data_IF_315046593430
#
_entry.id   IF_315046593430
#
_cell.length_a   1.000
_cell.length_b   1.000
_cell.length_c   1.000
_cell.angle_alpha   90.00
_cell.angle_beta   90.00
_cell.angle_gamma   90.00
#
_symmetry.space_group_name_H-M   'P 1'
#
loop_
_entity.id
_entity.type
_entity.pdbx_description
1 polymer ?
#
# COMPACT_ATOMS: atom_id res chain seq x y z
N UNK A 1 -49.88 30.73 46.80
CA UNK A 1 -49.46 32.07 46.98
C UNK A 1 -48.65 32.87 46.57
N UNK A 2 -48.33 34.11 46.15
CA UNK A 2 -47.41 34.51 45.85
C UNK A 2 -46.20 34.32 44.59
N UNK A 3 -46.36 34.57 43.27
CA UNK A 3 -46.28 35.78 42.54
C UNK A 3 -44.53 36.04 42.39
N UNK A 4 -44.33 35.98 41.21
CA UNK A 4 -43.43 36.89 40.45
C UNK A 4 -41.57 37.13 40.53
N UNK A 5 -40.90 37.52 40.17
CA UNK A 5 -40.40 37.55 38.77
C UNK A 5 -39.27 38.16 38.51
N UNK A 6 -38.53 38.18 36.98
CA UNK A 6 -37.34 38.71 36.70
C UNK A 6 -36.05 37.91 37.18
N UNK A 7 -35.55 37.70 35.85
CA UNK A 7 -34.84 38.43 34.88
C UNK A 7 -33.60 38.98 35.36
N UNK A 8 -32.47 38.63 34.80
CA UNK A 8 -31.08 39.37 34.26
C UNK A 8 -30.07 38.48 33.53
N UNK A 9 -29.86 39.47 32.18
CA UNK A 9 -29.40 38.61 31.38
C UNK A 9 -27.69 39.38 31.93
N UNK A 10 -26.76 38.45 31.68
CA UNK A 10 -25.61 39.40 31.60
C UNK A 10 -24.61 38.64 30.44
N UNK A 11 -24.80 39.73 29.12
CA UNK A 11 -23.79 39.49 27.79
C UNK A 11 -22.08 40.06 29.17
N UNK A 12 -21.43 39.40 28.67
CA UNK A 12 -20.08 40.52 29.27
C UNK A 12 -19.12 40.02 27.44
N UNK A 13 -19.10 41.09 26.79
CA UNK A 13 -18.25 41.45 25.91
C UNK A 13 -16.77 41.88 26.45
N UNK A 14 -16.36 41.06 25.95
CA UNK A 14 -14.65 41.31 26.57
C UNK A 14 -14.02 42.40 25.04
N UNK A 15 -13.93 43.81 25.37
CA UNK A 15 -13.41 43.99 24.11
C UNK A 15 -12.02 44.77 24.30
N UNK A 16 -11.19 43.62 23.41
CA UNK A 16 -9.69 44.17 23.81
C UNK A 16 -9.47 45.13 23.11
N UNK A 17 -8.97 46.16 23.48
CA UNK A 17 -8.14 47.80 22.37
C UNK A 17 -7.02 46.90 22.28
N UNK A 18 -6.94 46.73 21.14
CA UNK A 18 -5.37 46.41 20.68
C UNK A 18 -4.72 48.13 20.14
N UNK A 19 -3.97 48.36 20.33
CA UNK A 19 -2.99 49.36 20.75
C UNK A 19 -2.68 50.11 19.58
N UNK A 20 -3.26 51.57 19.23
CA UNK A 20 -2.33 52.60 18.16
C UNK A 20 -1.30 52.16 18.53
N UNK A 21 -0.14 52.10 17.46
CA UNK A 21 1.40 52.54 17.97
C UNK A 21 1.56 53.45 16.54
N UNK A 22 1.67 54.84 16.56
CA UNK A 22 1.56 55.61 15.98
C UNK A 22 3.70 55.79 15.21
N UNK A 23 3.14 55.58 14.17
CA UNK A 23 4.77 56.47 13.59
C UNK A 23 6.22 56.35 13.47
N UNK A 24 6.14 56.45 11.80
CA UNK A 24 7.90 56.37 11.43
C UNK A 24 8.46 55.29 11.11
N UNK A 25 8.71 55.20 9.67
CA UNK A 25 9.87 54.61 9.05
C UNK A 25 9.60 53.79 7.76
N UNK A 26 9.04 54.77 6.38
CA UNK A 26 8.14 53.75 5.17
C UNK A 26 9.16 54.43 4.27
N UNK A 27 10.92 54.32 4.22
CA UNK A 27 11.55 54.40 3.36
C UNK A 27 12.87 53.42 3.10
N UNK A 28 12.80 52.59 4.30
CA UNK A 28 14.05 51.74 4.27
C UNK A 28 13.82 50.34 4.02
N UNK A 29 12.13 49.96 3.77
CA UNK A 29 11.65 48.54 3.54
C UNK A 29 11.61 48.21 2.51
N UNK A 30 11.61 49.42 1.35
CA UNK A 30 11.04 48.80 -0.08
C UNK A 30 12.62 48.29 -0.74
N UNK A 31 13.69 48.57 -0.77
CA UNK A 31 14.72 47.61 -0.87
C UNK A 31 15.04 46.84 -0.68
N UNK A 32 14.56 46.19 0.75
CA UNK A 32 14.77 44.76 1.58
C UNK A 32 13.80 43.79 0.85
N UNK A 33 13.30 44.15 0.50
CA UNK A 33 11.75 43.01 -0.08
C UNK A 33 12.21 42.81 -1.40
N UNK A 34 12.67 43.56 -2.39
CA UNK A 34 13.24 43.35 -3.96
C UNK A 34 14.68 42.47 -3.61
N UNK A 35 15.66 42.41 -2.47
CA UNK A 35 16.59 41.51 -2.68
C UNK A 35 15.91 40.32 -1.78
N UNK A 36 14.84 39.95 -1.09
CA UNK A 36 14.10 38.66 -0.65
C UNK A 36 13.59 38.04 -1.59
N UNK A 37 13.09 38.91 -2.82
CA UNK A 37 12.20 38.06 -3.89
C UNK A 37 13.40 36.93 -5.02
N UNK A 38 14.29 37.34 -5.10
CA UNK A 38 15.28 36.93 -6.01
C UNK A 38 15.75 35.75 -5.66
N UNK A 39 15.75 35.62 -4.35
CA UNK A 39 16.77 34.18 -3.53
C UNK A 39 15.57 33.34 -3.76
N UNK A 40 13.79 33.33 -3.68
CA UNK A 40 13.07 32.05 -4.14
C UNK A 40 12.82 31.99 -5.24
N UNK A 41 13.43 32.04 -6.40
CA UNK A 41 13.60 31.18 -7.30
C UNK A 41 14.38 29.97 -7.80
N UNK A 42 15.14 29.61 -6.78
CA UNK A 42 14.71 27.95 -6.88
C UNK A 42 13.87 27.17 -6.06
N UNK A 43 13.16 27.13 -7.32
CA UNK A 43 11.79 26.12 -7.21
C UNK A 43 12.65 24.56 -6.83
N UNK A 44 12.98 24.25 -6.01
CA UNK A 44 12.84 23.09 -6.16
C UNK A 44 11.79 22.29 -6.43
N UNK A 45 11.79 21.70 -7.69
CA UNK A 45 10.51 20.48 -8.54
C UNK A 45 10.09 20.34 -7.05
N UNK A 46 8.70 20.33 -7.13
CA UNK A 46 7.85 19.72 -6.21
C UNK A 46 8.11 18.19 -6.91
N UNK A 47 8.90 17.37 -5.94
CA UNK A 47 8.68 15.76 -6.66
C UNK A 47 7.61 15.46 -6.58
N UNK A 48 6.88 15.17 -7.35
CA UNK A 48 4.95 14.15 -6.75
C UNK A 48 5.80 13.03 -5.45
N UNK A 49 4.91 13.30 -4.17
CA UNK A 49 4.90 12.80 -3.45
C UNK A 49 5.01 11.19 -4.16
N UNK A 50 5.77 10.69 -3.29
CA UNK A 50 6.20 8.76 -4.25
C UNK A 50 5.33 8.46 -4.23
N UNK A 51 4.41 7.71 -4.88
CA UNK A 51 3.20 7.04 -4.39
C UNK A 51 3.79 5.34 -3.71
N UNK A 52 3.21 5.15 -2.62
CA UNK A 52 3.95 3.65 -2.15
C UNK A 52 3.58 2.87 -3.27
N UNK A 53 4.23 1.88 -3.23
CA UNK A 53 4.56 0.16 -3.93
C UNK A 53 4.98 -0.86 -2.61
N UNK A 54 4.71 -1.71 -3.25
CA UNK A 54 4.64 -2.75 -1.95
C UNK A 54 6.59 -3.64 -2.88
N UNK A 55 6.99 -3.27 -3.85
CA UNK A 55 8.15 -3.25 -4.60
C UNK A 55 9.48 -2.45 -4.02
N UNK A 56 8.73 -1.43 -3.55
CA UNK A 56 10.08 -0.47 -2.58
C UNK A 56 10.27 -1.72 -1.52
N UNK A 57 10.03 -2.66 -1.05
CA UNK A 57 10.40 -3.75 0.25
C UNK A 57 11.24 -4.54 -0.40
N UNK A 58 11.62 -4.52 -1.93
CA UNK A 58 12.16 -5.75 -2.43
C UNK A 58 13.96 -5.12 -3.18
N UNK A 59 14.57 -5.99 -3.08
CA UNK A 59 16.05 -5.02 -3.19
C UNK A 59 16.18 -4.74 -4.58
N UNK A 60 16.75 -3.96 -5.54
CA UNK A 60 16.73 -3.50 -6.68
C UNK A 60 16.85 -4.20 -7.74
N UNK A 61 17.67 -5.41 -7.84
CA UNK A 61 17.89 -6.60 -8.53
C UNK A 61 16.58 -7.51 -8.38
N UNK A 62 15.56 -7.39 -7.75
CA UNK A 62 14.02 -8.50 -8.16
C UNK A 62 13.39 -7.35 -8.18
N UNK A 63 13.37 -5.97 -8.02
CA UNK A 63 12.68 -5.18 -8.88
C UNK A 63 12.91 -5.08 -10.21
N UNK A 64 14.27 -4.92 -10.72
CA UNK A 64 14.54 -5.23 -12.07
C UNK A 64 14.07 -6.20 -13.08
N UNK A 65 13.90 -7.69 -12.64
CA UNK A 65 13.63 -8.73 -12.61
C UNK A 65 11.93 -8.79 -13.35
N UNK A 66 11.44 -8.10 -11.86
CA UNK A 66 9.76 -7.99 -12.12
C UNK A 66 9.53 -7.23 -13.09
N UNK A 67 10.40 -5.89 -13.47
CA UNK A 67 10.38 -5.07 -14.70
C UNK A 67 10.71 -5.73 -16.21
N UNK A 68 11.54 -6.64 -16.17
CA UNK A 68 11.81 -7.79 -17.27
C UNK A 68 11.12 -8.87 -17.40
N UNK A 69 10.28 -9.44 -16.52
CA UNK A 69 8.78 -10.07 -16.86
C UNK A 69 7.47 -9.81 -17.09
N UNK A 70 7.28 -7.64 -16.64
CA UNK A 70 6.84 -6.76 -17.66
C UNK A 70 6.78 -6.73 -18.63
N UNK A 71 8.17 -6.93 -19.74
CA UNK A 71 8.51 -7.04 -20.82
C UNK A 71 8.52 -8.08 -21.69
N UNK A 72 8.55 -9.54 -21.13
CA UNK A 72 8.41 -10.58 -22.12
C UNK A 72 7.77 -11.70 -21.25
N UNK A 73 7.41 -11.51 -20.62
CA UNK A 73 6.28 -13.12 -19.67
C UNK A 73 7.27 -14.11 -19.59
N UNK A 74 8.23 -13.65 -19.29
CA UNK A 74 9.33 -15.44 -19.15
C UNK A 74 9.67 -15.33 -17.25
N UNK A 75 8.83 -16.27 -17.09
CA UNK A 75 8.91 -16.61 -15.51
C UNK A 75 9.97 -17.10 -14.93
N UNK A 76 11.26 -17.23 -16.15
CA UNK A 76 12.95 -17.42 -15.57
C UNK A 76 13.40 -15.96 -14.42
N UNK A 77 12.56 -15.05 -14.97
CA UNK A 77 12.95 -13.78 -13.81
C UNK A 77 12.75 -14.01 -12.29
N UNK A 78 11.58 -15.06 -11.86
CA UNK A 78 11.09 -15.51 -10.68
C UNK A 78 11.87 -16.38 -10.15
N UNK A 79 13.11 -17.27 -10.97
CA UNK A 79 13.29 -18.14 -10.22
C UNK A 79 14.45 -18.55 -9.17
N UNK A 80 14.93 -17.34 -9.15
CA UNK A 80 15.82 -16.96 -7.76
C UNK A 80 14.80 -16.22 -6.45
N UNK A 81 13.55 -15.68 -6.15
CA UNK A 81 12.82 -15.27 -5.84
C UNK A 81 12.14 -16.11 -4.75
N UNK A 82 12.37 -15.75 -3.39
CA UNK A 82 12.03 -16.44 -2.25
C UNK A 82 10.59 -16.21 -2.25
N UNK A 83 9.73 -17.06 -1.01
CA UNK A 83 8.58 -17.06 -0.81
C UNK A 83 7.91 -15.98 -0.57
N UNK A 84 8.66 -14.95 -0.08
CA UNK A 84 8.54 -13.37 0.60
C UNK A 84 8.10 -12.45 -0.55
N UNK A 85 9.50 -13.11 -1.55
CA UNK A 85 9.64 -12.11 -2.63
C UNK A 85 8.38 -11.88 -3.54
N UNK A 86 7.86 -13.22 -3.58
CA UNK A 86 7.13 -13.67 -4.33
C UNK A 86 5.33 -13.48 -4.06
N UNK A 87 5.23 -13.13 -2.29
CA UNK A 87 4.15 -12.77 -1.98
C UNK A 87 4.32 -11.12 -2.33
N UNK A 88 5.10 -10.59 -1.80
CA UNK A 88 5.24 -9.09 -1.75
C UNK A 88 4.78 -8.88 -3.38
N UNK A 89 5.39 -9.84 -4.22
CA UNK A 89 5.50 -9.29 -5.75
C UNK A 89 3.91 -9.52 -6.38
N UNK A 90 2.63 -10.46 -5.82
CA UNK A 90 1.55 -10.77 -5.61
C UNK A 90 0.52 -9.27 -5.47
N UNK A 91 1.32 -9.17 -3.98
CA UNK A 91 0.40 -7.69 -3.62
C UNK A 91 0.48 -6.38 -4.27
N UNK A 92 1.35 -6.38 -4.73
CA UNK A 92 2.06 -5.24 -5.58
C UNK A 92 0.69 -5.33 -6.87
N UNK A 93 0.98 -6.85 -7.91
CA UNK A 93 0.11 -6.38 -8.62
C UNK A 93 -1.58 -6.77 -8.76
N UNK A 94 -1.89 -7.02 -7.52
CA UNK A 94 -3.50 -7.12 -7.14
C UNK A 94 -3.78 -5.84 -6.82
N UNK A 95 -2.54 -4.51 -6.03
CA UNK A 95 -2.44 -3.36 -6.02
C UNK A 95 -2.80 -2.29 -7.15
N UNK A 96 -1.76 -2.90 -8.29
CA UNK A 96 -2.18 -2.36 -9.07
C UNK A 96 -3.50 -3.00 -10.87
N UNK A 97 -3.48 -3.90 -10.01
CA UNK A 97 -4.63 -4.80 -11.51
C UNK A 97 -4.02 -5.32 -12.52
N UNK A 98 -2.73 -5.53 -12.01
CA UNK A 98 -1.85 -6.08 -13.12
C UNK A 98 -2.19 -8.05 -12.97
N UNK A 99 -3.16 -7.88 -13.62
CA UNK A 99 -4.12 -9.25 -13.66
C UNK A 99 -3.15 -10.05 -14.31
N UNK A 100 -2.12 -9.96 -15.33
CA UNK A 100 -1.36 -10.85 -15.85
C UNK A 100 -0.19 -11.38 -15.29
N UNK A 101 0.37 -10.68 -13.93
CA UNK A 101 1.27 -11.13 -12.83
C UNK A 101 0.56 -11.64 -12.25
N UNK A 102 -0.87 -11.21 -11.78
CA UNK A 102 -1.64 -12.17 -10.91
C UNK A 102 -1.78 -13.82 -11.48
N UNK A 103 -2.09 -13.92 -13.02
CA UNK A 103 -2.05 -14.80 -13.50
C UNK A 103 -0.96 -15.95 -13.81
N UNK A 104 0.28 -15.42 -13.94
CA UNK A 104 1.59 -16.47 -13.71
C UNK A 104 1.69 -16.89 -12.70
N UNK A 105 1.78 -16.33 -11.60
CA UNK A 105 2.18 -15.94 -9.76
C UNK A 105 0.94 -16.90 -9.34
N UNK A 106 -0.08 -17.09 -9.27
CA UNK A 106 -0.67 -18.47 -9.08
C UNK A 106 -0.83 -19.73 -9.52
N UNK A 107 -0.58 -20.39 -8.79
CA UNK A 107 -0.30 -22.17 -8.58
C UNK A 107 -1.59 -22.21 -9.51
N UNK A 108 -1.28 -23.50 -10.25
CA UNK A 108 -2.19 -24.09 -11.48
C UNK A 108 -2.17 -25.21 -10.97
N UNK A 109 -0.87 -26.16 -10.43
CA UNK A 109 -0.93 -27.88 -10.59
C UNK A 109 -0.48 -28.30 -11.92
N UNK A 110 -0.03 -27.53 -12.87
CA UNK A 110 0.29 -27.78 -14.21
C UNK A 110 -0.78 -27.83 -15.20
N UNK A 111 -2.03 -27.18 -14.85
CA UNK A 111 -3.56 -27.34 -15.48
C UNK A 111 -3.37 -25.62 -15.70
N UNK A 112 -2.59 -25.18 -16.31
CA UNK A 112 -2.77 -23.39 -16.72
C UNK A 112 -4.60 -23.76 -17.68
N UNK A 113 -5.46 -23.08 -16.47
CA UNK A 113 -6.55 -22.91 -16.97
C UNK A 113 -6.59 -21.59 -18.09
N UNK A 114 -7.19 -21.42 -19.34
CA UNK A 114 -7.05 -20.70 -19.83
C UNK A 114 -7.46 -19.38 -19.07
N UNK A 115 -6.57 -18.02 -19.53
CA UNK A 115 -6.28 -16.70 -18.98
C UNK A 115 -8.34 -15.94 -18.99
N UNK A 116 -8.77 -16.36 -19.62
CA UNK A 116 -9.65 -15.56 -19.64
C UNK A 116 -10.95 -16.31 -18.44
N UNK A 117 -10.61 -17.82 -18.23
CA UNK A 117 -11.69 -18.43 -17.64
C UNK A 117 -10.62 -18.33 -15.97
N UNK A 118 -9.96 -18.04 -15.85
CA UNK A 118 -9.10 -17.55 -14.78
C UNK A 118 -9.23 -16.33 -14.47
N UNK A 119 -9.55 -15.51 -14.91
CA UNK A 119 -9.89 -13.87 -14.78
C UNK A 119 -11.10 -13.77 -14.05
N UNK A 120 -12.13 -14.63 -15.06
CA UNK A 120 -13.63 -14.51 -14.55
C UNK A 120 -13.59 -15.52 -13.05
N UNK A 121 -13.07 -16.79 -12.83
CA UNK A 121 -13.48 -17.17 -11.71
C UNK A 121 -12.37 -16.21 -10.90
N UNK A 122 -11.17 -15.33 -10.52
CA UNK A 122 -10.81 -14.72 -10.25
C UNK A 122 -11.71 -13.55 -9.62
N UNK A 123 -11.75 -12.59 -10.08
CA UNK A 123 -12.71 -11.75 -10.68
C UNK A 123 -14.31 -11.50 -9.40
N UNK A 124 -14.59 -13.02 -9.72
CA UNK A 124 -15.47 -13.23 -8.91
C UNK A 124 -15.72 -14.05 -7.63
N UNK A 125 -14.47 -14.26 -7.37
CA UNK A 125 -14.44 -15.39 -5.83
C UNK A 125 -13.28 -14.94 -5.20
N UNK A 126 -12.18 -14.02 -5.75
CA UNK A 126 -10.47 -13.89 -5.53
C UNK A 126 -10.42 -12.59 -5.41
N UNK A 127 -10.80 -11.27 -6.25
CA UNK A 127 -10.26 -10.30 -5.97
C UNK A 127 -10.63 -8.74 -4.99
N UNK A 128 -11.93 -9.45 -4.58
CA UNK A 128 -12.18 -8.51 -3.19
C UNK A 128 -11.10 -9.29 -2.18
N UNK A 129 -10.98 -10.21 -1.59
CA UNK A 129 -10.27 -10.98 -0.55
C UNK A 129 -8.68 -10.33 -1.35
N UNK A 130 -8.13 -10.66 -1.78
CA UNK A 130 -6.98 -10.34 -2.38
C UNK A 130 -6.86 -8.98 -2.15
N UNK A 131 -7.68 -7.99 -2.72
CA UNK A 131 -7.92 -6.76 -3.05
C UNK A 131 -7.61 -5.87 -0.86
N UNK A 132 -8.69 -6.37 -0.33
CA UNK A 132 -8.61 -6.21 0.61
C UNK A 132 -7.39 -6.67 1.70
N UNK A 133 -6.63 -7.77 1.43
CA UNK A 133 -5.72 -8.11 2.28
C UNK A 133 -4.63 -7.24 1.74
N UNK A 134 -4.16 -6.95 0.21
CA UNK A 134 -3.41 -5.02 -0.23
C UNK A 134 -3.72 -4.30 -0.01
N UNK A 135 -4.94 -3.69 0.79
CA UNK A 135 -5.12 -2.75 1.33
C UNK A 135 -4.35 -2.34 2.88
N UNK A 136 -5.20 -3.68 3.59
CA UNK A 136 -5.06 -3.96 5.22
C UNK A 136 -3.64 -4.48 5.43
N UNK A 137 -2.65 -4.91 4.50
CA UNK A 137 -1.38 -5.35 5.02
C UNK A 137 -0.31 -4.21 3.84
N UNK A 138 -0.87 -2.72 3.50
CA UNK A 138 -0.41 -1.66 3.03
C UNK A 138 1.41 -1.18 3.67
N UNK A 139 1.26 -1.47 4.96
CA UNK A 139 2.18 -1.15 6.27
C UNK A 139 2.54 -2.24 7.17
N UNK A 140 2.85 -3.48 6.11
CA UNK A 140 2.96 -4.70 6.83
C UNK A 140 4.40 -4.55 7.60
N UNK A 141 4.41 -5.55 9.05
CA UNK A 141 5.44 -5.16 9.98
C UNK A 141 6.97 -6.16 9.56
N UNK A 142 5.83 -7.35 9.36
CA UNK A 142 6.99 -8.75 8.95
C UNK A 142 6.29 -9.74 7.85
N UNK A 143 6.82 -10.11 7.02
CA UNK A 143 6.73 -11.38 6.38
C UNK A 143 7.72 -12.34 7.00
N UNK A 144 6.85 -13.38 7.31
CA UNK A 144 7.21 -14.74 7.81
C UNK A 144 7.36 -16.25 7.47
N UNK A 145 8.22 -17.45 7.27
CA UNK A 145 7.97 -18.25 6.51
C UNK A 145 7.53 -19.24 8.03
N UNK A 146 6.51 -19.84 7.71
CA UNK A 146 6.23 -20.68 8.89
C UNK A 146 7.09 -21.94 8.54
N UNK A 147 7.81 -22.26 9.27
CA UNK A 147 8.71 -23.63 9.38
C UNK A 147 7.64 -24.73 9.85
N UNK A 148 6.78 -25.05 10.55
CA UNK A 148 6.34 -26.18 10.70
C UNK A 148 5.69 -26.30 9.19
N UNK A 149 5.46 -25.58 8.39
CA UNK A 149 4.76 -26.11 7.04
C UNK A 149 5.50 -26.15 5.79
N UNK A 150 6.92 -26.01 6.12
CA UNK A 150 8.33 -25.71 4.93
C UNK A 150 8.16 -27.31 4.94
N UNK A 151 7.96 -27.77 3.07
CA UNK A 151 8.22 -28.80 2.32
C UNK A 151 9.36 -28.04 1.11
N UNK A 152 9.70 -29.11 0.51
CA UNK A 152 10.57 -28.33 -0.58
C UNK A 152 9.67 -28.13 -1.70
N UNK A 153 8.40 -28.52 -1.66
CA UNK A 153 7.26 -27.64 -2.82
C UNK A 153 6.31 -26.85 -2.18
N UNK A 154 6.60 -26.72 -0.49
CA UNK A 154 4.97 -26.16 0.09
C UNK A 154 5.36 -25.04 1.14
N UNK A 155 5.46 -23.89 0.98
CA UNK A 155 5.23 -23.47 2.08
C UNK A 155 4.17 -22.32 2.69
N UNK A 156 3.96 -21.85 3.75
CA UNK A 156 3.53 -20.49 4.34
C UNK A 156 3.83 -19.89 5.04
N UNK A 157 3.39 -18.26 4.10
CA UNK A 157 3.71 -16.86 4.21
C UNK A 157 2.68 -16.33 5.40
N UNK A 158 3.38 -15.83 6.47
CA UNK A 158 2.42 -15.10 7.31
C UNK A 158 2.80 -13.91 6.94
N UNK A 159 1.93 -13.00 6.80
CA UNK A 159 1.52 -11.60 7.00
C UNK A 159 1.64 -10.78 8.30
N UNK A 160 2.23 -10.17 8.83
CA UNK A 160 1.95 -9.34 10.05
C UNK A 160 1.83 -7.45 10.13
N UNK A 161 0.47 -7.23 10.60
CA UNK A 161 0.68 -5.39 10.91
C UNK A 161 0.07 -5.26 11.88
N UNK A 162 0.61 -4.11 12.72
CA UNK A 162 0.29 -3.13 13.76
C UNK A 162 -0.04 -2.37 13.45
N UNK A 163 -1.47 -1.91 14.40
CA UNK A 163 -2.32 0.13 14.45
C UNK A 163 -2.06 0.06 15.47
N UNK A 164 -1.09 0.68 16.27
CA UNK A 164 -1.37 0.71 17.71
C UNK A 164 -1.24 0.03 18.96
N UNK A 165 -2.28 -0.71 19.19
CA UNK A 165 -2.20 -0.92 19.68
C UNK A 165 -2.77 -3.13 19.50
N UNK A 166 -3.31 -3.13 18.25
CA UNK A 166 -4.15 -4.07 17.41
C UNK A 166 -2.72 -4.52 16.76
N UNK A 167 -2.95 -5.99 16.36
CA UNK A 167 -1.89 -6.47 15.93
C UNK A 167 -2.96 -7.33 14.99
N UNK A 168 -2.54 -7.72 13.54
CA UNK A 168 -2.93 -8.31 12.89
C UNK A 168 -2.25 -9.55 11.58
N UNK A 169 -2.35 -10.72 11.99
CA UNK A 169 -1.63 -11.29 10.64
C UNK A 169 -2.96 -12.53 10.16
N UNK A 170 -1.83 -12.95 8.80
CA UNK A 170 -2.87 -13.11 7.61
C UNK A 170 -1.93 -14.58 7.22
N UNK A 171 -2.40 -15.71 6.76
CA UNK A 171 -1.23 -16.81 6.49
C UNK A 171 -1.65 -17.42 5.03
N UNK A 172 -0.33 -17.67 4.35
CA UNK A 172 -0.79 -17.71 2.82
C UNK A 172 0.20 -19.20 2.57
N UNK A 173 -0.70 -19.90 1.77
CA UNK A 173 0.25 -21.26 1.23
C UNK A 173 0.86 -20.86 -0.31
N UNK A 174 1.93 -21.06 -0.43
CA UNK A 174 2.46 -20.86 -1.68
C UNK A 174 3.00 -22.17 -2.31
N UNK A 175 3.30 -22.85 -3.50
CA UNK A 175 3.57 -24.23 -3.84
C UNK A 175 4.70 -23.63 -5.30
N UNK A 176 5.60 -24.63 -5.25
CA UNK A 176 6.54 -24.31 -6.22
C UNK A 176 6.35 -25.15 -7.57
N UNK A 177 6.00 -24.36 -9.02
CA UNK A 177 5.86 -25.08 -9.70
C UNK A 177 6.74 -24.42 -10.77
N UNK A 178 7.56 -24.93 -11.69
CA UNK A 178 8.85 -24.95 -12.45
C UNK A 178 9.90 -24.11 -11.75
N UNK A 179 10.18 -24.18 -10.97
CA UNK A 179 11.01 -23.91 -9.97
C UNK A 179 10.78 -22.74 -9.20
N UNK A 180 9.35 -21.79 -9.69
CA UNK A 180 8.79 -20.66 -9.21
C UNK A 180 7.77 -21.08 -7.89
N UNK A 181 8.04 -20.26 -7.29
CA UNK A 181 7.14 -19.98 -6.43
C UNK A 181 6.13 -19.26 -6.95
N UNK A 182 4.34 -19.39 -6.27
CA UNK A 182 3.65 -19.34 -6.57
C UNK A 182 2.25 -19.26 -5.80
N UNK A 183 1.12 -18.47 -5.43
CA UNK A 183 0.22 -18.35 -4.47
C UNK A 183 -0.95 -19.71 -5.03
N UNK A 184 -0.51 -20.72 -3.44
CA UNK A 184 -2.50 -21.51 -3.83
C UNK A 184 -3.26 -20.98 -3.65
N UNK A 185 -3.91 -20.77 -4.68
CA UNK A 185 -4.89 -19.97 -4.32
C UNK A 185 -6.31 -20.54 -4.54
N UNK A 186 -6.10 -22.03 -4.72
CA UNK A 186 -6.85 -23.07 -5.26
C UNK A 186 -7.82 -23.44 -4.17
N UNK A 187 -7.44 -23.64 -3.21
CA UNK A 187 -7.77 -23.78 -1.87
C UNK A 187 -9.33 -22.51 -1.12
N UNK A 188 -8.87 -21.42 -2.26
CA UNK A 188 -9.49 -20.14 -1.39
C UNK A 188 -11.42 -20.13 -2.65
N UNK A 189 -10.67 -21.26 -3.63
CA UNK A 189 -12.30 -21.28 -4.90
C UNK A 189 -12.51 -22.69 -5.00
N UNK A 190 -11.98 -23.51 -4.00
CA UNK A 190 -12.10 -25.20 -3.67
C UNK A 190 -13.53 -25.43 -3.34
N UNK A 191 -14.51 -24.71 -3.43
CA UNK A 191 -15.97 -25.40 -3.05
C UNK A 191 -16.75 -25.10 -4.50
N UNK A 192 -16.02 -24.43 -5.65
CA UNK A 192 -17.06 -24.26 -7.13
C UNK A 192 -15.88 -24.67 -7.96
N UNK A 193 -15.00 -25.18 -8.29
CA UNK A 193 -14.14 -25.35 -9.60
C UNK A 193 -13.89 -27.14 -9.99
N UNK A 194 -14.56 -27.82 -9.16
CA UNK A 194 -15.01 -29.27 -9.58
C UNK A 194 -17.30 -29.56 -9.37
#
# INVERSE_FOLDING_TARGET
MKASAYGITLLTAIMITGCEVSGFATEAREQKIEQSATQIQKSEETKEPKRFSYLDQLPPTKIEAYQQFLKDRNLIHFEDFSPEDIFTTYLHAVAEDEFSVIYHLSYHNGSSPKYQDFKEIYNKHLKRNFRDLAFNYRYFDSLEIQDDMVTEHQVAVTITAGVGNFTSSDIYGLKKENKVWKMDVHHLVAKKLF
#
